data_IF_456074118525
#
_entry.id   IF_456074118525
#
_cell.length_a   1.000
_cell.length_b   1.000
_cell.length_c   1.000
_cell.angle_alpha   90.00
_cell.angle_beta   90.00
_cell.angle_gamma   90.00
#
_symmetry.space_group_name_H-M   'P 1'
#
loop_
_entity.id
_entity.type
_entity.pdbx_description
1 polymer ?
#
# COMPACT_ATOMS: atom_id res chain seq x y z
N UNK A 1 47.16 57.96 -29.60
CA UNK A 1 46.67 58.24 -27.98
C UNK A 1 45.19 58.14 -27.55
N UNK A 2 45.53 57.04 -27.32
CA UNK A 2 43.85 55.84 -27.15
C UNK A 2 43.28 56.52 -26.10
N UNK A 3 42.08 56.37 -25.81
CA UNK A 3 41.60 56.41 -24.08
C UNK A 3 41.05 55.45 -23.85
N UNK A 4 41.79 54.59 -22.83
CA UNK A 4 40.90 53.59 -22.07
C UNK A 4 39.57 53.95 -21.28
N UNK A 5 39.03 53.16 -21.50
CA UNK A 5 37.65 53.57 -21.01
C UNK A 5 37.72 51.81 -19.56
N UNK A 6 37.50 52.24 -18.31
CA UNK A 6 37.57 51.61 -17.11
C UNK A 6 35.99 51.46 -17.18
N UNK A 7 35.19 50.13 -17.37
CA UNK A 7 34.04 49.50 -16.47
C UNK A 7 34.43 49.32 -15.11
N UNK A 8 33.18 49.85 -14.70
CA UNK A 8 33.00 49.90 -13.09
C UNK A 8 31.82 48.50 -13.08
N UNK A 9 31.93 47.61 -12.58
CA UNK A 9 31.49 46.01 -12.45
C UNK A 9 31.13 46.42 -11.16
N UNK A 10 29.40 46.78 -10.86
CA UNK A 10 28.43 46.81 -10.11
C UNK A 10 28.51 45.77 -9.03
N UNK A 11 28.95 45.48 -7.83
CA UNK A 11 29.11 44.58 -6.79
C UNK A 11 27.53 44.23 -6.30
N UNK A 12 26.45 43.22 -6.61
CA UNK A 12 25.13 42.69 -6.59
C UNK A 12 25.67 42.28 -5.08
N UNK A 13 24.79 42.96 -3.88
CA UNK A 13 24.94 42.80 -2.48
C UNK A 13 23.24 41.77 -2.53
N UNK A 14 24.20 40.39 -2.46
CA UNK A 14 22.69 39.20 -2.27
C UNK A 14 22.63 39.57 -0.16
N UNK A 15 21.53 40.25 -0.51
CA UNK A 15 20.69 40.13 0.57
C UNK A 15 19.96 38.67 1.00
N UNK A 16 20.63 38.04 1.69
CA UNK A 16 20.06 36.47 2.24
C UNK A 16 18.39 37.26 2.57
N UNK A 17 17.46 36.77 2.06
CA UNK A 17 16.01 36.39 3.05
C UNK A 17 16.42 35.53 3.69
N UNK A 18 16.35 35.40 5.13
CA UNK A 18 16.18 34.84 6.44
C UNK A 18 14.73 34.08 6.48
N UNK A 19 13.98 32.85 5.64
CA UNK A 19 13.37 32.55 5.92
C UNK A 19 12.72 32.57 7.29
N UNK A 20 11.85 33.31 7.90
CA UNK A 20 11.13 33.04 9.55
C UNK A 20 10.52 32.28 9.42
N UNK A 21 11.14 31.43 10.52
CA UNK A 21 10.23 30.04 10.72
C UNK A 21 9.13 30.78 11.32
N UNK A 22 8.04 30.15 10.36
CA UNK A 22 6.38 30.16 10.96
C UNK A 22 6.31 30.30 12.41
N UNK A 23 5.37 30.99 13.30
CA UNK A 23 5.11 31.32 14.23
C UNK A 23 4.16 29.48 14.84
N UNK A 24 4.81 29.22 16.37
CA UNK A 24 4.22 28.09 17.04
C UNK A 24 2.07 27.92 16.67
N UNK A 25 1.86 26.80 16.38
CA UNK A 25 0.56 26.83 16.08
C UNK A 25 -0.15 26.47 17.38
N UNK A 26 -0.82 28.17 17.78
CA UNK A 26 -1.84 27.85 18.37
C UNK A 26 -2.83 26.33 18.70
N UNK A 27 -2.76 25.27 18.39
CA UNK A 27 -3.69 24.26 18.18
C UNK A 27 -3.42 23.33 18.33
N UNK A 28 -4.40 22.15 18.26
CA UNK A 28 -4.34 20.76 18.13
C UNK A 28 -3.40 20.61 17.12
N UNK A 29 -2.43 19.20 17.03
CA UNK A 29 -1.79 18.56 16.19
C UNK A 29 -2.50 18.07 15.25
N UNK A 30 -1.95 18.80 13.73
CA UNK A 30 -2.49 18.17 12.21
C UNK A 30 -2.09 16.50 12.50
N UNK A 31 -2.67 15.39 11.54
CA UNK A 31 -2.66 14.16 11.90
C UNK A 31 -0.72 13.95 11.14
N UNK A 32 -0.45 15.29 10.41
CA UNK A 32 0.71 14.88 10.08
C UNK A 32 1.94 15.04 10.75
N UNK A 33 1.68 15.82 11.82
CA UNK A 33 2.37 16.63 13.33
C UNK A 33 2.78 15.64 14.26
N UNK A 34 1.44 14.33 14.35
CA UNK A 34 1.34 13.87 15.16
C UNK A 34 2.21 12.76 14.51
N UNK A 35 1.86 11.85 13.06
CA UNK A 35 3.04 11.26 12.54
C UNK A 35 4.39 11.42 12.69
N UNK A 36 4.85 12.73 12.37
CA UNK A 36 6.05 13.21 12.84
C UNK A 36 6.77 13.34 13.89
N UNK A 37 5.80 12.90 14.98
CA UNK A 37 6.38 13.46 16.22
C UNK A 37 5.95 12.11 17.33
N UNK A 38 5.31 11.63 16.51
CA UNK A 38 5.25 9.74 17.14
C UNK A 38 6.43 9.24 18.12
N UNK A 39 6.63 8.53 19.44
CA UNK A 39 8.01 8.29 19.30
C UNK A 39 7.74 6.49 18.89
N UNK A 40 9.35 6.37 18.45
CA UNK A 40 9.78 5.13 18.11
C UNK A 40 9.38 3.96 18.52
N UNK A 41 8.59 3.73 19.97
CA UNK A 41 8.06 2.49 20.36
C UNK A 41 6.39 2.73 19.96
N UNK A 42 5.72 3.61 19.29
CA UNK A 42 4.99 3.50 18.87
C UNK A 42 4.61 2.96 17.36
N UNK A 43 5.90 2.26 16.29
CA UNK A 43 5.66 1.94 15.59
C UNK A 43 6.91 0.36 15.72
N UNK A 44 6.07 -0.44 14.27
CA UNK A 44 6.45 -1.87 14.62
C UNK A 44 6.77 -2.35 13.16
N UNK A 45 8.12 -2.80 13.08
CA UNK A 45 8.81 -3.25 11.78
C UNK A 45 8.25 -4.51 10.82
N UNK A 46 8.25 -3.86 9.60
CA UNK A 46 7.31 -5.20 9.04
C UNK A 46 8.75 -5.99 8.89
N UNK A 47 8.05 -7.47 8.93
CA UNK A 47 9.00 -8.60 8.84
C UNK A 47 9.66 -8.31 7.40
N UNK A 48 11.03 -8.62 7.54
CA UNK A 48 11.59 -9.01 5.82
C UNK A 48 10.77 -9.72 4.96
N UNK A 49 10.97 -11.05 5.29
CA UNK A 49 10.06 -12.00 4.94
C UNK A 49 8.81 -11.95 4.69
N UNK A 50 7.79 -10.79 5.15
CA UNK A 50 6.73 -10.14 4.74
C UNK A 50 6.53 -9.92 3.62
N UNK A 51 7.96 -8.65 3.18
CA UNK A 51 8.17 -7.77 2.22
C UNK A 51 8.36 -8.46 0.85
N UNK A 52 7.40 -8.23 -0.26
CA UNK A 52 7.90 -9.00 -1.64
C UNK A 52 8.48 -7.47 -2.35
N UNK A 53 9.11 -7.35 -2.71
CA UNK A 53 9.77 -6.34 -3.59
C UNK A 53 9.49 -6.71 -5.40
N UNK A 54 9.18 -5.74 -5.72
CA UNK A 54 8.89 -5.93 -7.33
C UNK A 54 9.47 -4.84 -8.04
N UNK A 55 10.29 -5.46 -9.08
CA UNK A 55 11.12 -4.49 -9.96
C UNK A 55 10.49 -4.18 -11.05
N UNK A 56 10.16 -3.37 -11.85
CA UNK A 56 9.32 -3.50 -13.15
C UNK A 56 10.18 -2.79 -14.16
N UNK A 57 10.13 -3.04 -15.20
CA UNK A 57 10.51 -3.03 -16.79
C UNK A 57 11.25 -1.51 -17.09
N UNK A 58 10.47 -0.59 -16.40
CA UNK A 58 10.38 1.32 -16.34
C UNK A 58 11.66 1.43 -15.09
N UNK A 59 12.41 0.51 -14.13
CA UNK A 59 13.06 0.61 -13.62
C UNK A 59 12.64 1.53 -11.85
N UNK A 60 11.10 1.52 -12.17
CA UNK A 60 10.26 1.81 -10.46
C UNK A 60 10.18 0.23 -9.86
N UNK A 61 9.92 0.92 -8.98
CA UNK A 61 9.99 -0.41 -7.48
C UNK A 61 8.92 -0.41 -6.66
N UNK A 62 7.68 -1.38 -6.67
CA UNK A 62 6.54 -1.61 -5.46
C UNK A 62 6.96 -2.36 -4.79
N UNK A 63 6.74 -2.18 -3.38
CA UNK A 63 7.51 -2.94 -2.43
C UNK A 63 5.64 -2.95 -1.46
N UNK A 64 5.72 -4.32 -1.20
CA UNK A 64 3.84 -4.54 -0.75
C UNK A 64 4.44 -5.62 0.50
N UNK A 65 3.88 -5.10 1.33
CA UNK A 65 3.88 -6.19 2.96
C UNK A 65 2.90 -7.06 2.37
N UNK A 66 3.19 -8.33 2.88
CA UNK A 66 2.29 -9.21 2.42
C UNK A 66 1.45 -9.36 3.95
N UNK A 67 0.22 -10.08 4.13
CA UNK A 67 -0.98 -10.41 5.41
C UNK A 67 -0.78 -11.95 5.80
N UNK A 68 -0.01 -12.70 5.73
CA UNK A 68 -0.04 -13.75 6.14
C UNK A 68 -0.89 -14.27 7.62
N UNK A 69 -1.09 -13.55 8.21
CA UNK A 69 -2.06 -13.73 9.11
C UNK A 69 -3.21 -13.33 8.63
N UNK A 70 -4.13 -13.32 7.63
CA UNK A 70 -5.69 -13.33 6.81
C UNK A 70 -5.23 -14.27 5.84
N UNK A 71 -4.34 -14.30 5.07
CA UNK A 71 -4.27 -15.27 4.00
C UNK A 71 -3.11 -16.04 4.02
N UNK A 72 -2.50 -16.73 5.15
CA UNK A 72 -1.87 -17.69 5.57
C UNK A 72 -1.62 -18.76 4.09
N UNK A 73 -2.69 -19.31 3.30
CA UNK A 73 -2.10 -20.48 2.40
C UNK A 73 -2.07 -19.84 0.93
N UNK A 74 -2.47 -18.64 0.54
CA UNK A 74 -2.35 -17.75 -0.91
C UNK A 74 -1.01 -16.67 -0.28
N UNK A 75 -0.74 -16.14 1.00
CA UNK A 75 0.63 -15.68 1.07
C UNK A 75 1.77 -17.16 1.29
N UNK A 76 1.71 -18.07 1.38
CA UNK A 76 2.76 -18.78 1.57
C UNK A 76 2.91 -19.48 -0.14
N UNK A 77 1.63 -19.78 -0.62
CA UNK A 77 1.76 -19.44 -2.42
C UNK A 77 2.67 -18.71 -2.75
N UNK A 78 2.38 -17.17 -2.83
CA UNK A 78 3.30 -16.32 -3.41
C UNK A 78 4.82 -16.02 -2.98
N UNK A 79 4.46 -16.26 -1.84
CA UNK A 79 6.50 -16.23 -1.38
C UNK A 79 6.89 -17.67 -2.38
N UNK A 80 6.42 -18.92 -2.19
CA UNK A 80 6.93 -19.64 -3.12
C UNK A 80 7.22 -19.29 -4.81
N UNK A 81 5.99 -18.99 -5.60
CA UNK A 81 6.04 -18.40 -6.65
C UNK A 81 7.59 -17.31 -6.77
N UNK A 82 7.08 -16.27 -5.91
CA UNK A 82 9.02 -15.36 -6.15
C UNK A 82 9.81 -16.26 -5.70
N UNK A 83 10.16 -17.33 -5.01
CA UNK A 83 11.34 -17.71 -4.81
C UNK A 83 11.89 -18.82 -5.93
N UNK A 84 10.52 -19.20 -6.81
CA UNK A 84 10.58 -20.12 -7.81
C UNK A 84 10.78 -19.09 -9.09
N UNK A 85 11.19 -18.01 -9.00
CA UNK A 85 10.90 -16.67 -9.99
C UNK A 85 9.56 -16.93 -10.70
N UNK A 86 8.83 -17.35 -10.30
CA UNK A 86 7.60 -17.06 -11.42
C UNK A 86 7.15 -15.64 -12.16
N UNK A 87 7.49 -14.91 -11.55
CA UNK A 87 7.02 -13.81 -11.87
C UNK A 87 7.89 -13.04 -12.39
N UNK A 88 9.35 -13.18 -12.78
CA UNK A 88 9.83 -13.06 -14.11
C UNK A 88 9.54 -12.94 -15.08
N UNK A 89 9.21 -11.95 -16.33
CA UNK A 89 8.33 -11.44 -17.09
C UNK A 89 7.13 -11.44 -17.34
N UNK A 90 6.23 -11.90 -16.06
CA UNK A 90 5.01 -11.49 -15.99
C UNK A 90 4.49 -10.30 -16.60
N UNK A 91 3.40 -9.68 -16.75
CA UNK A 91 3.29 -8.19 -17.37
C UNK A 91 2.06 -7.73 -16.45
N UNK A 92 1.88 -6.73 -16.09
CA UNK A 92 0.72 -5.57 -16.18
C UNK A 92 -0.56 -5.82 -17.29
N UNK A 93 -1.52 -6.81 -17.32
CA UNK A 93 -2.87 -7.25 -18.16
C UNK A 93 -3.77 -6.34 -17.92
N UNK A 94 -4.10 -5.81 -16.98
CA UNK A 94 -5.10 -4.83 -16.51
C UNK A 94 -4.86 -3.72 -15.80
N UNK A 95 -5.13 -2.43 -16.26
CA UNK A 95 -4.91 -1.20 -15.63
C UNK A 95 -6.81 -0.39 -16.16
N UNK A 96 -7.58 -0.96 -15.00
CA UNK A 96 -8.70 -0.52 -14.63
C UNK A 96 -8.76 1.13 -14.04
N UNK A 97 -9.26 2.14 -14.91
CA UNK A 97 -9.44 3.70 -13.99
C UNK A 97 -10.12 3.08 -12.95
N UNK A 98 -9.82 4.26 -11.68
CA UNK A 98 -10.18 4.21 -10.60
C UNK A 98 -10.63 3.00 -9.55
N UNK A 99 -9.83 1.71 -10.45
CA UNK A 99 -10.23 0.38 -9.23
C UNK A 99 -9.20 -0.41 -9.72
N UNK A 100 -8.39 -0.98 -10.38
CA UNK A 100 -7.24 -1.76 -10.34
C UNK A 100 -6.20 -2.25 -11.33
N UNK A 101 -4.68 -2.06 -10.60
CA UNK A 101 -3.73 -2.44 -11.50
C UNK A 101 -3.60 -4.11 -11.23
N UNK A 102 -3.45 -4.81 -12.15
CA UNK A 102 -3.27 -6.39 -12.10
C UNK A 102 -2.58 -6.59 -12.97
N UNK A 103 -1.54 -8.23 -12.75
CA UNK A 103 -0.44 -8.70 -13.68
C UNK A 103 -0.46 -10.09 -12.90
N UNK A 104 -0.26 -10.83 -13.88
CA UNK A 104 -0.19 -12.47 -14.00
C UNK A 104 0.33 -13.20 -15.26
N UNK A 105 0.13 -14.15 -15.77
CA UNK A 105 0.73 -14.90 -16.99
C UNK A 105 -1.01 -14.48 -18.19
N UNK A 106 -1.19 -13.68 -18.69
CA UNK A 106 -1.76 -12.83 -19.86
C UNK A 106 -2.08 -14.19 -20.87
N UNK A 107 -1.29 -15.51 -20.60
CA UNK A 107 -1.30 -16.62 -21.56
C UNK A 107 -2.54 -17.60 -20.51
N UNK A 108 -2.50 -17.02 -19.77
CA UNK A 108 -2.97 -18.63 -18.51
C UNK A 108 -2.49 -19.97 -18.64
N UNK A 109 -1.42 -19.87 -19.26
CA UNK A 109 -0.58 -21.24 -19.50
C UNK A 109 0.79 -21.38 -19.27
N UNK A 110 1.43 -20.47 -18.22
CA UNK A 110 2.69 -20.87 -17.72
C UNK A 110 2.02 -22.04 -16.34
N UNK A 111 3.00 -22.81 -16.49
CA UNK A 111 2.79 -23.66 -15.09
C UNK A 111 3.28 -23.27 -13.77
N UNK A 112 2.24 -23.55 -13.05
CA UNK A 112 3.18 -23.64 -11.74
C UNK A 112 3.98 -24.70 -11.38
N UNK A 113 4.85 -23.72 -10.23
CA UNK A 113 5.96 -24.06 -9.93
C UNK A 113 5.75 -25.45 -8.84
N UNK A 114 6.74 -26.45 -8.65
CA UNK A 114 6.19 -27.96 -7.50
C UNK A 114 5.79 -27.23 -6.56
N UNK A 115 4.36 -27.67 -5.26
CA UNK A 115 4.76 -27.20 -3.86
C UNK A 115 3.67 -26.27 -4.05
N UNK A 116 3.35 -25.36 -5.20
CA UNK A 116 2.04 -24.68 -5.00
C UNK A 116 0.75 -25.52 -4.57
N UNK A 117 -0.07 -24.78 -3.88
CA UNK A 117 -1.41 -24.95 -3.10
C UNK A 117 -2.07 -24.78 -4.33
N UNK A 118 -2.69 -25.58 -5.46
CA UNK A 118 -3.66 -24.94 -6.72
C UNK A 118 -4.63 -24.70 -6.51
N UNK A 119 -5.49 -25.51 -5.35
CA UNK A 119 -6.74 -24.77 -4.83
C UNK A 119 -7.03 -24.72 -3.30
N UNK A 120 -6.26 -22.99 -2.77
CA UNK A 120 -6.03 -22.43 -1.45
C UNK A 120 -7.41 -22.94 -1.24
N UNK A 121 -7.79 -22.72 0.05
CA UNK A 121 -9.11 -22.19 0.70
C UNK A 121 -9.50 -21.06 0.57
N UNK A 122 -11.03 -20.52 1.15
CA UNK A 122 -11.32 -19.50 0.64
C UNK A 122 -11.26 -18.01 1.74
N UNK A 123 -9.95 -18.08 1.64
CA UNK A 123 -9.52 -16.81 2.75
C UNK A 123 -9.75 -15.65 2.68
N UNK A 124 -10.90 -15.41 2.49
CA UNK A 124 -11.76 -14.23 2.33
C UNK A 124 -11.76 -13.47 3.78
N UNK A 125 -11.91 -14.13 4.46
CA UNK A 125 -12.59 -14.02 5.71
C UNK A 125 -11.82 -14.96 7.23
N UNK A 126 -11.79 -14.47 8.23
CA UNK A 126 -11.02 -15.20 9.51
C UNK A 126 -11.58 -15.23 10.70
N UNK A 127 -11.63 -15.91 11.59
CA UNK A 127 -12.05 -15.87 13.50
C UNK A 127 -11.25 -14.08 13.74
N UNK A 128 -12.53 -13.36 14.17
CA UNK A 128 -11.85 -12.27 14.90
C UNK A 128 -11.13 -12.26 16.18
N UNK A 129 -11.37 -13.91 16.93
CA UNK A 129 -10.59 -14.01 17.83
C UNK A 129 -9.20 -14.03 17.64
N UNK A 130 -8.38 -13.56 19.08
CA UNK A 130 -6.94 -13.26 18.85
C UNK A 130 -6.33 -12.37 17.76
N UNK A 131 -7.16 -11.71 17.24
CA UNK A 131 -6.64 -10.50 16.57
C UNK A 131 -6.26 -9.29 16.92
N UNK A 132 -6.92 -9.11 18.01
CA UNK A 132 -6.11 -7.70 19.09
C UNK A 132 -6.89 -6.63 18.59
N UNK A 133 -8.41 -6.50 18.25
CA UNK A 133 -9.26 -5.77 17.17
C UNK A 133 -9.25 -4.84 18.02
N UNK A 134 -9.04 -3.54 17.24
CA UNK A 134 -9.63 -2.14 18.11
C UNK A 134 -10.43 -1.04 17.24
N UNK A 135 -11.75 -0.71 17.52
CA UNK A 135 -12.51 -0.76 17.10
C UNK A 135 -12.01 1.07 16.40
N UNK A 136 -12.55 1.56 15.40
CA UNK A 136 -12.31 2.92 15.28
C UNK A 136 -13.66 4.07 15.87
N UNK A 137 -14.77 3.12 15.74
CA UNK A 137 -15.92 3.74 16.17
C UNK A 137 -17.02 4.35 15.39
N UNK A 138 -16.53 4.46 14.16
CA UNK A 138 -17.11 5.20 13.16
C UNK A 138 -18.01 4.30 12.37
N UNK A 139 -19.07 4.96 11.55
CA UNK A 139 -20.03 4.27 10.60
C UNK A 139 -19.31 3.65 9.76
N UNK A 140 -19.45 1.85 9.19
CA UNK A 140 -19.55 1.66 7.52
C UNK A 140 -20.55 1.27 6.81
N UNK A 141 -20.35 1.25 5.53
CA UNK A 141 -21.13 0.88 5.00
C UNK A 141 -21.22 -0.52 4.36
N UNK A 142 -20.27 -1.36 4.75
CA UNK A 142 -19.54 -2.40 4.65
C UNK A 142 -19.65 -3.73 5.28
N UNK A 143 -19.54 -3.24 6.58
CA UNK A 143 -19.39 -3.96 7.60
C UNK A 143 -20.07 -3.26 9.08
N UNK A 144 -20.49 -4.88 9.99
CA UNK A 144 -20.75 -3.82 11.63
C UNK A 144 -20.09 -2.93 12.23
N UNK A 145 -18.94 -2.98 11.69
CA UNK A 145 -17.58 -2.42 12.49
C UNK A 145 -16.44 -2.11 11.55
N UNK A 146 -15.86 -1.69 11.97
CA UNK A 146 -14.58 -1.47 11.38
C UNK A 146 -12.95 -1.04 12.11
N UNK A 147 -12.01 -0.99 12.01
CA UNK A 147 -11.09 -1.02 13.12
C UNK A 147 -9.62 -1.43 12.61
N UNK A 148 -8.77 -1.31 13.58
CA UNK A 148 -7.38 -1.90 13.20
C UNK A 148 -6.84 -3.46 13.55
N UNK A 149 -5.96 -4.14 13.40
CA UNK A 149 -5.12 -4.51 14.04
C UNK A 149 -3.30 -4.71 13.84
N UNK A 150 -2.86 -5.13 14.56
CA UNK A 150 -1.22 -4.78 14.02
C UNK A 150 -0.53 -3.88 13.12
N UNK A 151 -1.19 -2.61 12.89
CA UNK A 151 -1.19 -2.40 11.77
C UNK A 151 -2.19 -2.64 10.37
N UNK A 152 -3.07 -3.43 10.41
CA UNK A 152 -4.01 -3.40 9.19
C UNK A 152 -5.44 -3.02 9.52
N UNK A 153 -5.91 -2.32 8.53
CA UNK A 153 -7.31 -1.94 8.43
C UNK A 153 -7.56 -3.50 8.09
N UNK A 154 -9.19 -2.92 9.36
CA UNK A 154 -10.03 -4.38 9.40
C UNK A 154 -11.64 -4.06 9.49
N UNK A 155 -12.59 -4.74 8.94
CA UNK A 155 -13.19 -4.82 8.72
C UNK A 155 -14.04 -6.28 9.64
N UNK A 156 -15.48 -6.10 10.68
CA UNK A 156 -16.04 -7.09 11.12
C UNK A 156 -17.37 -7.61 11.06
N UNK A 157 -17.94 -8.57 11.24
CA UNK A 157 -19.33 -9.03 11.19
C UNK A 157 -19.34 -10.12 11.82
N UNK A 158 -20.51 -10.47 12.22
CA UNK A 158 -20.42 -11.67 12.99
C UNK A 158 -19.54 -12.84 13.40
N UNK A 159 -18.44 -12.58 14.26
CA UNK A 159 -17.72 -12.72 14.75
C UNK A 159 -16.30 -13.25 13.75
N UNK A 160 -16.66 -13.02 12.53
CA UNK A 160 -15.66 -12.72 11.55
C UNK A 160 -14.68 -11.39 10.96
N UNK A 161 -13.37 -11.65 10.76
CA UNK A 161 -12.40 -10.28 10.03
C UNK A 161 -12.01 -10.70 9.27
N UNK A 162 -11.82 -9.46 8.15
CA UNK A 162 -11.10 -9.23 6.60
C UNK A 162 -10.47 -8.04 7.00
N UNK A 163 -9.61 -7.93 5.65
CA UNK A 163 -8.68 -7.01 5.14
C UNK A 163 -9.89 -6.14 3.92
N UNK A 164 -10.69 -4.76 4.32
CA UNK A 164 -11.19 -4.18 3.70
C UNK A 164 -10.11 -3.41 2.40
N UNK A 165 -10.97 -3.97 0.80
CA UNK A 165 -10.63 -3.31 -0.44
C UNK A 165 -10.29 -1.98 -0.60
N UNK A 166 -9.58 -1.42 0.19
CA UNK A 166 -8.81 0.12 0.44
C UNK A 166 -8.11 0.55 -1.02
N UNK A 167 -7.60 1.57 -1.04
CA UNK A 167 -6.59 2.31 -1.86
C UNK A 167 -5.23 1.31 -1.34
N UNK A 168 -4.56 0.91 -2.52
CA UNK A 168 -3.15 0.55 -2.19
C UNK A 168 -3.44 -0.89 -1.33
N UNK A 169 -4.47 -1.74 -1.04
CA UNK A 169 -4.78 -2.93 -0.89
C UNK A 169 -4.67 -4.04 -2.07
N UNK A 170 -3.82 -5.04 -1.73
CA UNK A 170 -3.36 -6.35 -2.72
C UNK A 170 -4.37 -8.11 -2.31
N UNK A 171 -4.76 -7.74 -3.99
CA UNK A 171 -5.75 -9.06 -4.09
C UNK A 171 -5.38 -9.99 -4.96
N UNK A 172 -5.99 -11.09 -4.40
CA UNK A 172 -5.64 -12.50 -5.25
C UNK A 172 -6.85 -12.66 -6.45
N UNK A 173 -6.37 -12.29 -7.74
CA UNK A 173 -6.92 -12.68 -9.50
C UNK A 173 -7.69 -13.83 -9.02
N UNK A 174 -8.68 -14.67 -9.50
CA UNK A 174 -9.07 -15.72 -9.60
C UNK A 174 -10.54 -15.97 -10.62
N UNK A 175 -10.69 -16.56 -11.20
CA UNK A 175 -12.19 -16.87 -12.12
C UNK A 175 -13.14 -17.12 -10.98
N UNK A 176 -14.10 -17.78 -11.56
CA UNK A 176 -15.84 -17.61 -10.89
C UNK A 176 -14.97 -19.08 -9.68
N UNK A 177 -16.43 -19.16 -8.89
CA UNK A 177 -16.29 -19.92 -7.60
C UNK A 177 -16.51 -21.32 -8.10
N UNK A 178 -15.62 -22.44 -8.10
CA UNK A 178 -14.83 -22.74 -6.39
C UNK A 178 -13.77 -22.09 -6.13
N UNK A 179 -13.17 -21.43 -7.63
CA UNK A 179 -11.28 -21.26 -7.70
C UNK A 179 -11.59 -20.23 -6.73
N UNK A 180 -10.91 -19.60 -5.77
CA UNK A 180 -10.04 -19.02 -4.82
C UNK A 180 -8.71 -18.56 -5.42
N UNK A 181 -7.85 -18.42 -7.09
CA UNK A 181 -6.98 -18.05 -6.99
C UNK A 181 -5.77 -18.53 -6.19
N UNK A 182 -4.40 -18.96 -6.91
CA UNK A 182 -3.08 -19.03 -6.72
C UNK A 182 -2.35 -18.21 -5.97
N UNK A 183 -2.25 -17.32 -6.21
CA UNK A 183 -1.70 -16.08 -5.57
C UNK A 183 -0.76 -15.67 -6.93
N UNK A 184 -0.53 -16.63 -8.08
CA UNK A 184 0.02 -16.17 -9.70
C UNK A 184 -0.64 -14.72 -9.93
N UNK A 185 -2.06 -14.63 -10.22
CA UNK A 185 -2.33 -13.49 -10.55
C UNK A 185 -2.79 -12.56 -9.28
N UNK A 186 -2.67 -11.34 -9.19
CA UNK A 186 -2.77 -10.37 -8.24
C UNK A 186 -3.07 -8.64 -8.76
N UNK A 187 -3.91 -8.27 -7.63
CA UNK A 187 -4.23 -6.88 -8.27
C UNK A 187 -3.58 -6.01 -7.43
N UNK A 188 -3.70 -4.51 -7.47
CA UNK A 188 -3.58 -3.46 -6.36
C UNK A 188 -4.73 -2.85 -6.24
N UNK A 189 -5.69 -2.09 -5.48
CA UNK A 189 -6.66 -0.93 -5.82
C UNK A 189 -5.80 0.31 -6.31
N UNK A 190 -6.34 1.01 -6.84
CA UNK A 190 -5.51 1.93 -7.40
C UNK A 190 -6.73 3.21 -7.77
N UNK A 191 -7.61 3.07 -7.31
CA UNK A 191 -8.79 4.21 -7.09
C UNK A 191 -9.37 4.11 -5.78
N UNK A 192 -10.71 4.67 -5.70
CA UNK A 192 -11.45 4.17 -4.88
C UNK A 192 -11.75 3.31 -4.00
N UNK A 193 -12.02 2.70 -3.23
CA UNK A 193 -12.21 1.12 -2.70
C UNK A 193 -12.99 0.60 -2.66
N UNK A 194 -12.95 -0.37 -3.71
CA UNK A 194 -13.74 -1.67 -4.13
C UNK A 194 -14.60 -2.69 -3.15
N UNK A 195 -15.24 -1.77 -2.45
CA UNK A 195 -15.44 -2.64 -1.28
C UNK A 195 -16.59 -3.80 -1.39
N UNK A 196 -17.12 -3.51 -2.27
CA UNK A 196 -18.17 -4.69 -2.79
C UNK A 196 -17.57 -5.72 -3.30
N UNK A 197 -16.44 -6.09 -3.42
CA UNK A 197 -15.20 -7.26 -3.04
C UNK A 197 -14.62 -7.84 -2.14
N UNK A 198 -15.42 -6.97 -0.66
CA UNK A 198 -14.99 -7.72 0.41
C UNK A 198 -15.69 -8.84 0.81
N UNK A 199 -14.71 -9.86 1.47
CA UNK A 199 -15.05 -11.35 1.33
C UNK A 199 -15.70 -11.98 0.13
N UNK A 200 -15.31 -11.56 -0.61
CA UNK A 200 -15.39 -12.50 -2.56
C UNK A 200 -13.80 -12.84 -3.07
N UNK A 201 -12.83 -11.80 -1.95
CA UNK A 201 -11.48 -12.09 -2.96
C UNK A 201 -10.56 -12.44 -1.60
N UNK A 202 -9.62 -13.20 -1.65
CA UNK A 202 -8.67 -13.26 -0.52
C UNK A 202 -7.49 -11.41 -0.95
N UNK A 203 -7.51 -10.69 0.19
CA UNK A 203 -6.66 -9.92 0.18
C UNK A 203 -5.68 -10.59 1.10
N UNK A 204 -4.20 -10.25 0.49
CA UNK A 204 -3.02 -10.63 1.05
C UNK A 204 -2.26 -9.71 1.27
N UNK A 205 -2.52 -8.51 1.31
CA UNK A 205 -1.28 -7.15 1.18
C UNK A 205 -1.46 -5.89 1.25
N UNK A 206 -0.62 -4.88 1.21
CA UNK A 206 -0.94 -3.63 0.87
C UNK A 206 0.39 -3.08 0.51
N UNK A 207 0.44 -2.37 -0.50
CA UNK A 207 1.51 -1.47 -1.04
C UNK A 207 1.77 -0.64 -0.23
N UNK A 208 3.39 -0.54 0.34
CA UNK A 208 3.81 0.02 1.07
C UNK A 208 4.82 1.48 0.61
N UNK A 209 5.15 1.28 -0.69
CA UNK A 209 6.04 2.06 -1.59
C UNK A 209 5.79 1.82 -3.37
N UNK A 210 6.01 2.89 -3.90
CA UNK A 210 6.02 2.70 -5.27
C UNK A 210 4.51 2.34 -6.01
N UNK A 211 3.72 2.87 -5.42
CA UNK A 211 2.30 2.46 -6.04
C UNK A 211 2.03 3.66 -6.77
N UNK A 212 2.51 4.63 -6.88
CA UNK A 212 2.43 5.82 -7.74
C UNK A 212 2.86 4.95 -9.40
N UNK A 213 3.89 4.36 -9.17
CA UNK A 213 4.40 3.06 -10.67
C UNK A 213 2.93 2.80 -11.10
N UNK A 214 2.24 2.20 -10.01
CA UNK A 214 1.00 1.60 -10.75
C UNK A 214 -0.29 2.44 -11.38
N UNK A 215 -0.18 3.77 -10.44
CA UNK A 215 -1.42 4.44 -10.75
C UNK A 215 -1.41 5.09 -11.97
N UNK A 216 -0.02 5.43 -12.76
CA UNK A 216 0.36 6.19 -13.87
C UNK A 216 0.74 5.60 -14.89
N UNK A 217 0.41 4.04 -14.77
CA UNK A 217 0.25 3.17 -16.59
C UNK A 217 -0.38 3.38 -17.12
N UNK A 218 -0.80 3.79 -18.34
CA UNK A 218 -1.73 3.96 -19.42
C UNK A 218 -3.17 2.74 -18.74
N UNK A 219 -3.86 3.28 -19.06
CA UNK A 219 -5.11 2.52 -18.96
C UNK A 219 -5.51 1.44 -20.33
N UNK A 220 -5.99 0.13 -19.97
CA UNK A 220 -6.40 -0.87 -20.73
C UNK A 220 -7.40 -0.07 -21.52
N UNK A 221 -7.62 -0.35 -23.16
CA UNK A 221 -8.73 -0.16 -23.89
C UNK A 221 -9.39 -0.97 -23.99
N UNK A 222 -9.34 -2.48 -23.62
CA UNK A 222 -10.27 -3.56 -24.03
C UNK A 222 -11.53 -3.23 -22.92
N UNK A 223 -12.41 -4.24 -22.75
CA UNK A 223 -13.67 -4.35 -21.72
C UNK A 223 -12.77 -4.88 -20.08
N UNK A 224 -13.32 -3.94 -19.21
CA UNK A 224 -12.76 -4.19 -17.76
C UNK A 224 -11.23 -3.51 -17.90
N UNK A 225 -10.76 -2.45 -18.47
CA UNK A 225 -9.51 -2.02 -18.74
C UNK A 225 -8.35 -3.38 -18.94
N UNK A 226 -8.55 -4.83 -19.56
CA UNK A 226 -7.80 -4.97 -19.97
C UNK A 226 -6.98 -4.33 -21.34
N UNK A 227 -5.15 -4.52 -21.55
CA UNK A 227 -4.50 -4.62 -22.41
C UNK A 227 -5.00 -4.68 -24.08
N UNK A 228 -5.18 -3.99 -24.97
CA UNK A 228 -5.40 -5.29 -26.18
C UNK A 228 -4.52 -6.38 -26.62
N UNK A 229 -4.65 -7.07 -27.34
CA UNK A 229 -3.67 -8.14 -27.62
C UNK A 229 -2.69 -7.77 -28.38
N UNK A 230 -1.49 -7.86 -27.90
CA UNK A 230 -0.57 -7.57 -28.94
C UNK A 230 -0.06 -6.04 -28.64
N UNK A 231 -0.41 -5.47 -27.23
CA UNK A 231 -0.09 -4.18 -26.77
C UNK A 231 1.25 -4.12 -25.79
N UNK A 232 2.32 -3.39 -25.95
CA UNK A 232 2.91 -3.29 -24.92
C UNK A 232 2.32 -3.27 -23.79
N UNK A 233 2.96 -4.28 -22.94
CA UNK A 233 2.63 -4.34 -21.15
C UNK A 233 4.11 -4.30 -20.42
N UNK A 234 3.47 -3.60 -19.73
CA UNK A 234 4.84 -3.44 -18.65
C UNK A 234 5.23 -4.52 -17.89
N UNK A 235 6.48 -5.32 -18.12
CA UNK A 235 6.42 -6.03 -17.42
C UNK A 235 7.11 -6.32 -16.07
N UNK A 236 7.25 -7.14 -15.34
CA UNK A 236 7.82 -7.81 -13.97
C UNK A 236 9.30 -8.41 -14.35
N UNK A 237 10.71 -7.10 -14.28
CA UNK A 237 11.95 -7.53 -14.47
C UNK A 237 12.41 -8.67 -13.02
N UNK A 238 11.77 -8.25 -11.95
CA UNK A 238 12.04 -9.18 -11.26
C UNK A 238 11.19 -9.33 -10.08
N UNK A 239 10.88 -10.00 -9.23
CA UNK A 239 9.74 -10.17 -7.91
C UNK A 239 11.02 -10.85 -7.02
N UNK A 240 10.86 -10.44 -5.38
CA UNK A 240 11.90 -10.73 -4.67
C UNK A 240 11.45 -10.91 -3.28
N UNK A 241 11.32 -11.78 -2.15
CA UNK A 241 11.26 -11.55 -0.63
C UNK A 241 12.35 -10.43 -0.65
N UNK A 242 12.11 -9.95 0.56
CA UNK A 242 12.75 -8.85 0.94
C UNK A 242 14.00 -9.44 1.98
N UNK A 243 13.84 -10.81 2.77
CA UNK A 243 14.48 -11.72 3.28
C UNK A 243 15.48 -12.21 2.73
N UNK A 244 15.54 -12.60 1.31
CA UNK A 244 15.83 -13.08 0.55
C UNK A 244 17.29 -12.14 -0.47
N UNK A 245 17.09 -11.23 0.14
CA UNK A 245 17.79 -10.51 -0.58
C UNK A 245 19.16 -9.73 0.23
N UNK A 246 20.20 -9.49 -0.70
CA UNK A 246 21.22 -8.54 0.04
C UNK A 246 21.13 -7.80 1.46
N UNK A 247 21.74 -7.67 2.72
CA UNK A 247 20.90 -7.00 4.15
C UNK A 247 21.34 -5.40 3.22
N UNK A 248 22.12 -4.90 2.11
CA UNK A 248 22.10 -3.40 1.97
C UNK A 248 21.41 -2.78 0.82
N UNK A 249 20.79 -3.83 0.22
CA UNK A 249 19.50 -3.71 -1.04
C UNK A 249 18.14 -3.91 -0.19
N UNK A 250 18.36 -4.43 1.08
CA UNK A 250 17.02 -4.72 1.70
C UNK A 250 16.16 -3.52 2.00
N UNK A 251 14.89 -3.49 1.35
CA UNK A 251 13.77 -2.17 2.07
C UNK A 251 12.96 -2.35 3.03
N UNK A 252 13.12 -1.54 3.87
CA UNK A 252 12.64 -1.86 5.72
C UNK A 252 11.83 -0.72 5.83
N UNK A 253 10.56 -0.99 6.22
CA UNK A 253 9.40 -0.46 6.58
C UNK A 253 8.88 -0.89 8.17
N UNK A 254 8.79 0.50 8.76
CA UNK A 254 8.00 0.23 9.99
C UNK A 254 6.20 1.11 9.44
N UNK A 255 5.08 0.71 10.26
CA UNK A 255 3.80 0.51 10.36
C UNK A 255 3.34 0.84 11.78
N UNK A 256 2.65 2.02 12.06
CA UNK A 256 2.17 2.66 13.38
C UNK A 256 1.42 2.07 13.74
N UNK A 257 1.92 0.97 15.28
CA UNK A 257 1.08 0.24 15.68
C UNK A 257 -0.29 0.70 16.09
N UNK A 258 -1.48 -0.15 15.75
CA UNK A 258 -3.17 0.27 16.07
C UNK A 258 -2.86 0.15 17.38
N UNK A 259 -2.22 -0.08 18.49
CA UNK A 259 -2.60 0.16 19.59
C UNK A 259 -1.93 0.73 20.51
N UNK A 260 -0.94 1.91 19.88
CA UNK A 260 -0.14 2.75 20.23
C UNK A 260 -0.93 4.27 20.89
N UNK A 261 -0.87 4.73 21.83
CA UNK A 261 -1.44 6.13 21.86
C UNK A 261 -1.58 7.10 20.53
N UNK A 262 -0.40 7.24 20.05
CA UNK A 262 -0.30 8.13 18.67
C UNK A 262 -0.66 7.63 17.82
N UNK A 263 -1.59 6.46 17.52
CA UNK A 263 -2.39 6.08 16.92
C UNK A 263 -3.77 6.59 16.85
N UNK A 264 -4.29 6.41 18.30
CA UNK A 264 -5.71 6.71 18.70
C UNK A 264 -5.46 8.18 18.46
N UNK A 265 -4.65 8.98 18.79
CA UNK A 265 -4.41 10.62 18.72
C UNK A 265 -4.47 10.99 17.37
N UNK A 266 -4.09 10.29 16.08
CA UNK A 266 -3.70 10.60 14.50
C UNK A 266 -5.47 10.15 14.20
N UNK A 267 -6.21 9.12 14.59
CA UNK A 267 -7.52 8.73 14.17
C UNK A 267 -8.60 9.90 14.74
N UNK A 268 -8.35 10.03 15.86
CA UNK A 268 -9.12 11.49 15.93
C UNK A 268 -8.50 12.96 15.51
N UNK A 269 -7.60 12.68 15.45
CA UNK A 269 -7.16 14.26 14.59
C UNK A 269 -7.65 14.18 12.94
N UNK A 270 -7.95 13.15 12.42
CA UNK A 270 -7.91 12.58 11.01
C UNK A 270 -9.83 12.96 10.96
N UNK A 271 -10.47 12.40 11.80
CA UNK A 271 -11.63 12.52 12.34
C UNK A 271 -12.32 13.85 12.12
N UNK A 272 -11.60 14.80 13.14
CA UNK A 272 -11.61 15.91 13.60
C UNK A 272 -10.82 16.73 12.95
N UNK A 273 -10.34 17.44 11.74
CA UNK A 273 -9.82 18.01 11.69
C UNK A 273 -9.72 19.53 11.54
N UNK A 274 -9.23 20.62 12.64
CA UNK A 274 -9.11 22.08 13.31
C UNK A 274 -8.05 22.43 12.72
N UNK A 275 -6.93 21.90 11.46
CA UNK A 275 -6.43 23.21 10.77
C UNK A 275 -6.92 24.23 10.49
N UNK A 276 -6.21 25.36 9.72
CA UNK A 276 -6.31 26.85 9.02
C UNK A 276 -7.46 26.07 8.40
N UNK A 277 -7.06 25.48 7.07
CA UNK A 277 -7.86 24.31 6.43
C UNK A 277 -9.44 24.80 6.62
N UNK A 278 -9.73 23.49 7.55
CA UNK A 278 -10.69 23.08 7.71
C UNK A 278 -11.92 24.00 8.73
N UNK A 279 -12.94 24.55 7.79
CA UNK A 279 -13.84 24.94 8.51
C UNK A 279 -15.02 24.07 9.42
N UNK A 280 -15.26 22.97 9.32
CA UNK A 280 -16.04 22.38 9.84
C UNK A 280 -15.81 20.74 9.74
N UNK A 281 -15.11 20.49 11.16
CA UNK A 281 -14.75 18.83 11.39
C UNK A 281 -16.22 18.25 11.03
N UNK A 282 -15.09 17.09 10.12
CA UNK A 282 -16.19 15.89 9.78
C UNK A 282 -16.94 14.92 10.80
N UNK A 283 -16.61 14.69 11.94
CA UNK A 283 -16.55 14.20 12.85
C UNK A 283 -16.94 12.10 12.24
N UNK A 284 -16.38 11.97 11.63
CA UNK A 284 -16.78 10.80 11.02
C UNK A 284 -14.96 10.30 10.14
N UNK A 285 -14.92 9.26 9.91
CA UNK A 285 -13.84 8.64 9.61
C UNK A 285 -14.21 7.29 8.66
N UNK A 286 -13.62 7.43 7.61
CA UNK A 286 -13.87 6.07 6.54
C UNK A 286 -13.02 5.04 6.81
N UNK A 287 -12.69 3.63 6.57
CA UNK A 287 -12.12 2.85 7.12
C UNK A 287 -10.59 3.14 6.18
N UNK A 288 -10.61 3.61 4.56
CA UNK A 288 -10.02 3.17 3.41
C UNK A 288 -9.20 4.38 4.02
N UNK A 289 -9.57 6.06 4.17
CA UNK A 289 -9.14 7.29 4.17
C UNK A 289 -8.06 6.86 6.10
N UNK A 290 -8.42 5.86 6.78
CA UNK A 290 -7.80 5.83 8.17
C UNK A 290 -6.70 4.48 8.04
N UNK A 291 -6.09 4.37 7.09
CA UNK A 291 -4.72 3.43 6.66
C UNK A 291 -3.77 3.64 7.45
N UNK A 292 -3.68 2.60 8.44
CA UNK A 292 -2.24 3.26 9.27
C UNK A 292 -1.29 3.14 8.57
N UNK A 293 -0.41 4.50 8.95
CA UNK A 293 1.40 5.50 8.95
C UNK A 293 1.93 4.78 8.65
N UNK A 294 2.99 4.79 7.54
CA UNK A 294 3.77 4.18 7.02
C UNK A 294 5.32 4.61 7.15
N UNK A 295 6.10 4.35 7.11
CA UNK A 295 7.57 4.98 7.11
C UNK A 295 8.66 4.32 6.48
N UNK A 296 9.58 4.44 6.11
CA UNK A 296 11.00 4.18 5.66
C UNK A 296 11.60 3.55 7.07
N UNK A 297 11.99 2.58 7.27
CA UNK A 297 12.60 2.16 8.66
C UNK A 297 13.82 3.00 8.57
N UNK A 298 14.39 3.50 9.57
CA UNK A 298 15.85 3.66 10.17
C UNK A 298 17.00 3.01 9.89
N UNK A 299 17.71 3.02 9.00
CA UNK A 299 18.87 2.17 8.98
C UNK A 299 19.42 1.94 10.51
N UNK A 300 19.79 0.82 11.02
CA UNK A 300 20.20 0.36 12.81
C UNK A 300 21.60 0.49 11.96
#
# INVERSE_FOLDING_TARGET
>A
MKPHVRLAVPALLLLGLAAASPPPRAGPLTPGEIVAQAPGAAWGAVPADDLLVIDLDGGQRVVIALAPAFAPVHVANIKALVRARWFAGITINRVQDNYVTQWGDATEKKPLPAGIVASPPDEYARPLAGLGFRAMGYRDAYAAETGHTGGWPVAREAGLAWLPHCYAMVGVGRNLAPDTGTGAELYAVIGHGPRHLDRNIATVGRVLAGIEALTALPRGTEALGFYKEGAARPAIVRARIAADMPAGERPGFDVMKSDAPAFAAWLKARANRQDDFFIRPAGALDICNAMPPVRAAVPK
#
